data_IF_816460201357
#
_entry.id   IF_816460201357
#
_cell.length_a   1.000
_cell.length_b   1.000
_cell.length_c   1.000
_cell.angle_alpha   90.00
_cell.angle_beta   90.00
_cell.angle_gamma   90.00
#
_symmetry.space_group_name_H-M   'P 1'
#
loop_
_entity.id
_entity.type
_entity.pdbx_description
1 polymer ?
#
# COMPACT_ATOMS: atom_id res chain seq x y z
N UNK A 1 41.37 61.77 37.89
CA UNK A 1 41.82 59.93 38.74
C UNK A 1 40.56 60.10 39.19
N UNK A 2 39.21 59.61 38.30
CA UNK A 2 38.37 59.01 38.74
C UNK A 2 38.18 57.47 39.60
N UNK A 3 38.10 57.62 41.10
CA UNK A 3 38.13 56.71 41.60
C UNK A 3 36.91 55.59 41.46
N UNK A 4 37.15 54.78 40.59
CA UNK A 4 36.18 53.33 40.52
C UNK A 4 35.53 52.73 42.02
N UNK A 5 35.04 53.04 42.28
CA UNK A 5 33.73 52.75 43.26
C UNK A 5 33.53 51.32 42.94
N UNK A 6 34.22 50.38 43.50
CA UNK A 6 34.17 49.11 43.39
C UNK A 6 32.89 48.59 44.45
N UNK A 7 31.87 48.00 43.81
CA UNK A 7 30.58 47.13 44.26
C UNK A 7 30.91 46.84 45.29
N UNK A 8 31.14 47.15 46.78
CA UNK A 8 30.96 46.98 48.04
C UNK A 8 30.98 45.38 48.18
N UNK A 9 32.29 44.94 48.49
CA UNK A 9 32.63 43.30 48.99
C UNK A 9 31.36 43.18 49.99
N UNK A 10 30.11 42.40 49.49
CA UNK A 10 29.77 41.65 50.76
C UNK A 10 30.09 40.65 51.38
N UNK A 11 29.95 40.37 52.84
CA UNK A 11 30.53 39.21 53.39
C UNK A 11 29.58 38.10 52.84
N UNK A 12 29.89 37.23 52.02
CA UNK A 12 29.76 36.13 51.06
C UNK A 12 29.24 35.43 52.18
N UNK A 13 29.80 35.02 53.36
CA UNK A 13 29.97 33.87 54.51
C UNK A 13 28.50 34.23 55.54
N UNK A 14 28.29 35.52 55.64
CA UNK A 14 27.12 36.11 56.73
C UNK A 14 25.69 36.81 55.63
N UNK A 15 25.14 35.73 55.65
CA UNK A 15 23.85 36.48 54.65
C UNK A 15 22.81 36.18 55.63
N UNK A 16 22.00 36.91 56.88
CA UNK A 16 20.68 36.90 57.23
C UNK A 16 19.68 36.68 56.22
N UNK A 17 18.64 35.77 56.63
CA UNK A 17 17.11 35.95 56.11
C UNK A 17 16.59 37.04 56.26
N UNK A 18 15.66 37.76 55.57
CA UNK A 18 14.88 38.89 55.82
C UNK A 18 13.37 38.38 55.14
N UNK A 19 12.70 38.55 56.54
CA UNK A 19 11.08 37.88 55.64
C UNK A 19 10.89 39.13 54.82
N UNK A 20 9.69 38.52 54.00
CA UNK A 20 9.36 39.43 52.58
C UNK A 20 10.27 39.36 52.04
N UNK A 21 11.11 39.11 51.58
CA UNK A 21 12.28 39.05 50.57
C UNK A 21 12.82 37.75 49.93
N UNK A 22 13.43 37.60 49.03
CA UNK A 22 14.09 36.79 48.51
C UNK A 22 15.59 36.62 48.78
N UNK A 23 16.18 35.55 49.55
CA UNK A 23 17.12 35.42 49.61
C UNK A 23 18.36 35.45 49.50
N UNK A 24 19.06 37.41 49.13
CA UNK A 24 19.97 37.77 48.66
C UNK A 24 21.47 36.36 47.88
N UNK A 25 21.55 37.04 46.74
CA UNK A 25 22.71 35.97 45.68
C UNK A 25 23.85 36.49 46.80
N UNK A 26 24.85 35.51 47.14
CA UNK A 26 26.00 35.16 47.82
C UNK A 26 27.11 35.41 46.30
N UNK A 27 27.00 35.66 45.29
CA UNK A 27 27.74 36.02 44.50
C UNK A 27 27.85 36.94 43.44
N UNK A 28 28.54 37.42 43.02
CA UNK A 28 28.58 38.65 41.66
C UNK A 28 27.15 38.53 40.78
N UNK A 29 26.51 39.16 40.99
CA UNK A 29 25.27 38.94 39.42
C UNK A 29 26.11 39.86 38.28
N UNK A 30 25.87 39.44 36.96
CA UNK A 30 26.53 40.62 35.82
C UNK A 30 25.43 41.87 35.86
N UNK A 31 24.32 41.91 36.43
CA UNK A 31 23.62 42.96 37.16
C UNK A 31 24.45 44.34 37.99
N UNK A 32 25.17 43.73 38.00
CA UNK A 32 26.26 44.31 39.78
C UNK A 32 26.62 45.56 38.75
N UNK A 33 27.14 44.90 37.88
CA UNK A 33 28.44 45.81 36.74
C UNK A 33 27.83 46.32 35.84
N UNK A 34 26.66 45.59 35.23
CA UNK A 34 25.87 46.76 34.03
C UNK A 34 24.61 46.50 34.60
N UNK A 35 23.78 47.64 34.87
CA UNK A 35 22.17 47.74 35.36
C UNK A 35 21.19 47.27 34.30
N UNK A 36 22.14 47.07 32.78
CA UNK A 36 20.99 46.84 31.62
C UNK A 36 21.24 45.19 31.41
N UNK A 37 21.77 44.78 32.10
CA UNK A 37 22.06 43.39 32.08
C UNK A 37 20.66 42.66 31.83
N UNK A 38 19.93 41.95 30.79
CA UNK A 38 18.85 41.34 30.43
C UNK A 38 19.43 39.97 30.67
N UNK A 39 18.63 38.96 31.75
CA UNK A 39 19.08 37.92 31.65
C UNK A 39 18.17 36.79 30.65
N UNK A 40 18.32 35.76 30.25
CA UNK A 40 18.21 34.90 29.50
C UNK A 40 18.83 34.85 27.87
N UNK A 41 17.99 33.61 27.28
CA UNK A 41 18.77 33.99 25.96
C UNK A 41 18.23 34.73 24.68
N UNK A 42 18.81 35.66 23.93
CA UNK A 42 18.01 36.68 23.15
C UNK A 42 17.74 35.21 22.04
N UNK A 43 16.12 35.53 21.31
CA UNK A 43 15.54 34.78 20.45
C UNK A 43 15.98 36.26 19.37
N UNK A 44 16.94 35.70 18.57
CA UNK A 44 16.64 36.77 17.03
C UNK A 44 15.74 37.21 16.40
N UNK A 45 15.60 38.17 16.08
CA UNK A 45 14.08 37.84 15.24
C UNK A 45 14.58 37.26 13.74
N UNK A 46 13.83 36.82 13.24
CA UNK A 46 14.15 36.67 11.55
C UNK A 46 13.77 38.35 10.67
N UNK A 47 15.02 38.19 10.42
CA UNK A 47 15.14 39.81 9.24
C UNK A 47 14.24 39.90 8.12
N UNK A 48 13.26 38.51 7.87
CA UNK A 48 12.32 38.49 6.89
C UNK A 48 11.23 39.18 7.58
N UNK A 49 10.13 39.94 6.93
CA UNK A 49 9.31 40.08 7.50
C UNK A 49 8.04 39.36 7.38
N UNK A 50 7.22 38.88 7.58
CA UNK A 50 5.59 37.85 7.42
C UNK A 50 5.49 37.94 5.62
N UNK A 51 4.95 39.93 5.51
CA UNK A 51 4.64 39.98 4.21
C UNK A 51 5.91 40.02 3.32
N UNK A 52 7.12 39.96 3.38
CA UNK A 52 8.00 39.82 2.50
C UNK A 52 8.06 37.97 2.11
N UNK A 53 7.65 37.40 3.27
CA UNK A 53 7.13 35.64 3.08
C UNK A 53 6.22 35.58 2.09
N UNK A 54 5.79 35.65 2.09
CA UNK A 54 4.09 35.87 1.12
C UNK A 54 4.66 36.46 -0.24
N UNK A 55 5.44 37.70 -0.42
CA UNK A 55 5.17 38.24 -1.38
C UNK A 55 6.38 37.07 -2.21
N UNK A 56 7.67 37.29 -1.68
CA UNK A 56 8.72 35.85 -1.91
C UNK A 56 8.53 34.59 -2.37
N UNK A 57 7.20 33.87 -2.18
CA UNK A 57 6.66 32.60 -2.09
C UNK A 57 7.57 31.68 -3.81
N UNK A 58 8.75 31.74 -3.79
CA UNK A 58 9.59 31.62 -5.17
C UNK A 58 8.93 29.89 -5.49
N UNK A 59 8.22 29.98 -6.83
CA UNK A 59 7.75 28.75 -7.48
C UNK A 59 9.11 27.76 -7.54
N UNK A 60 8.69 26.61 -7.14
CA UNK A 60 9.83 25.51 -6.77
C UNK A 60 10.49 25.50 -8.59
N UNK A 61 11.98 25.93 -9.20
CA UNK A 61 12.59 25.58 -10.38
C UNK A 61 12.66 24.05 -10.26
N UNK A 62 11.34 23.55 -11.24
CA UNK A 62 11.82 22.12 -11.87
C UNK A 62 13.23 21.86 -11.90
N UNK A 63 13.31 20.55 -11.17
CA UNK A 63 14.49 19.95 -11.27
C UNK A 63 14.58 19.58 -12.77
N UNK A 64 15.74 19.65 -13.29
CA UNK A 64 16.13 19.19 -14.59
C UNK A 64 15.51 17.90 -14.90
N UNK A 65 14.64 17.88 -16.30
CA UNK A 65 13.94 16.34 -16.20
C UNK A 65 15.25 15.31 -16.74
N UNK A 66 15.37 14.12 -15.99
CA UNK A 66 15.81 13.21 -16.35
C UNK A 66 16.03 12.28 -17.53
N UNK A 67 17.32 12.33 -17.54
CA UNK A 67 17.53 11.79 -19.31
C UNK A 67 17.21 10.64 -19.24
N UNK A 68 16.24 10.07 -19.46
CA UNK A 68 15.86 8.50 -20.06
C UNK A 68 17.13 8.19 -20.77
N UNK A 69 17.92 6.73 -19.77
CA UNK A 69 18.94 6.30 -20.55
C UNK A 69 18.26 5.56 -21.64
N UNK A 70 19.52 4.41 -22.33
CA UNK A 70 19.11 3.82 -23.26
C UNK A 70 18.33 2.38 -23.12
N UNK A 71 17.53 2.55 -24.03
CA UNK A 71 16.40 1.14 -24.05
C UNK A 71 16.75 0.36 -24.62
N UNK A 72 17.14 -0.30 -24.11
CA UNK A 72 17.87 -1.87 -24.35
C UNK A 72 16.23 -2.84 -25.22
N UNK A 73 15.27 -2.85 -24.65
CA UNK A 73 14.30 -3.25 -25.32
C UNK A 73 14.03 -2.77 -26.98
N UNK A 74 14.03 -1.65 -27.05
CA UNK A 74 14.07 -0.99 -28.11
C UNK A 74 15.21 -1.06 -29.53
N UNK A 75 16.28 -1.12 -29.08
CA UNK A 75 17.88 -1.38 -29.21
C UNK A 75 17.55 -2.78 -30.17
N UNK A 76 17.24 -4.19 -28.80
CA UNK A 76 16.98 -5.38 -29.23
C UNK A 76 16.08 -5.44 -30.25
N UNK A 77 14.89 -4.74 -30.45
CA UNK A 77 14.18 -4.98 -31.17
C UNK A 77 14.50 -4.07 -32.58
N UNK A 78 14.99 -3.01 -32.66
CA UNK A 78 15.78 -3.02 -33.77
C UNK A 78 17.06 -3.87 -34.56
N UNK A 79 17.93 -4.30 -33.56
CA UNK A 79 18.97 -4.96 -33.75
C UNK A 79 18.15 -6.12 -34.37
N UNK A 80 17.21 -6.68 -34.34
CA UNK A 80 16.43 -8.02 -35.09
C UNK A 80 15.91 -7.50 -36.34
N UNK A 81 15.90 -6.22 -36.57
CA UNK A 81 15.16 -5.67 -37.67
C UNK A 81 16.36 -5.82 -38.78
N UNK A 82 17.67 -5.48 -37.96
CA UNK A 82 18.99 -5.41 -39.19
C UNK A 82 18.71 -6.69 -39.50
N UNK A 83 18.70 -7.87 -38.46
CA UNK A 83 19.41 -8.58 -39.30
C UNK A 83 20.47 -9.67 -37.61
N UNK A 84 20.36 -8.85 -36.59
CA UNK A 84 21.57 -9.00 -36.00
C UNK A 84 21.13 -10.15 -35.10
N UNK A 85 21.42 -11.42 -35.38
CA UNK A 85 20.80 -13.18 -34.80
C UNK A 85 21.43 -13.40 -33.48
N UNK A 86 23.10 -13.02 -33.81
CA UNK A 86 23.83 -13.74 -32.87
C UNK A 86 24.14 -12.44 -31.71
N UNK A 87 24.55 -13.00 -30.42
CA UNK A 87 24.43 -12.62 -29.21
C UNK A 87 25.79 -11.28 -28.82
N UNK A 88 26.57 -12.01 -30.13
CA UNK A 88 27.59 -10.79 -30.25
C UNK A 88 27.34 -9.81 -31.13
N UNK A 89 26.97 -9.70 -32.09
CA UNK A 89 26.20 -8.66 -32.87
C UNK A 89 25.32 -8.09 -32.74
N UNK A 90 24.42 -8.56 -31.59
CA UNK A 90 23.08 -7.43 -30.77
C UNK A 90 23.72 -6.26 -30.03
N UNK A 91 24.99 -7.12 -29.26
CA UNK A 91 26.37 -6.04 -28.65
C UNK A 91 26.80 -5.06 -28.99
N UNK A 92 27.24 -5.38 -30.53
CA UNK A 92 27.76 -4.81 -31.16
C UNK A 92 26.84 -3.56 -31.69
N UNK A 93 25.77 -4.08 -32.13
CA UNK A 93 24.79 -2.88 -32.41
C UNK A 93 24.62 -2.10 -31.16
N UNK A 94 24.33 -2.48 -30.39
CA UNK A 94 24.02 -2.04 -28.86
C UNK A 94 25.01 -0.68 -28.55
N UNK A 95 26.22 -1.14 -29.06
CA UNK A 95 27.14 -0.24 -28.92
C UNK A 95 27.59 0.78 -29.74
N UNK A 96 27.08 0.88 -31.05
CA UNK A 96 26.85 1.65 -32.07
C UNK A 96 26.24 2.28 -32.11
N UNK A 97 24.91 2.06 -31.77
CA UNK A 97 23.40 2.89 -31.51
C UNK A 97 22.86 3.15 -29.97
N UNK A 98 24.13 3.65 -29.12
CA UNK A 98 24.01 4.51 -27.75
C UNK A 98 21.95 5.19 -27.79
N UNK A 99 21.92 5.79 -28.72
CA UNK A 99 21.11 6.64 -28.62
C UNK A 99 19.70 6.34 -28.80
N UNK A 100 19.39 5.19 -28.77
CA UNK A 100 18.09 4.71 -28.76
C UNK A 100 17.06 4.72 -27.15
N UNK A 101 16.43 5.64 -26.95
CA UNK A 101 16.09 5.62 -25.97
C UNK A 101 14.38 6.03 -26.10
N UNK A 102 13.43 5.31 -25.83
CA UNK A 102 11.65 5.24 -26.00
C UNK A 102 11.41 5.80 -24.57
N UNK A 103 11.06 7.39 -25.14
CA UNK A 103 10.30 8.05 -23.93
C UNK A 103 9.08 6.87 -23.50
N UNK A 104 8.98 6.23 -22.14
CA UNK A 104 8.03 5.49 -21.48
C UNK A 104 6.24 6.22 -22.01
N UNK A 105 6.00 5.47 -22.72
CA UNK A 105 4.48 5.66 -22.58
C UNK A 105 3.72 6.29 -21.39
N UNK A 106 3.15 7.57 -21.36
CA UNK A 106 2.84 8.42 -20.51
C UNK A 106 1.37 7.67 -20.28
N UNK A 107 1.71 6.75 -18.81
CA UNK A 107 0.47 6.40 -18.25
C UNK A 107 -1.15 7.43 -17.63
N UNK A 108 -0.41 9.18 -17.71
CA UNK A 108 -1.13 9.72 -17.43
C UNK A 108 -2.15 9.74 -18.64
N UNK A 109 -3.68 9.38 -18.51
CA UNK A 109 -4.48 10.14 -19.45
C UNK A 109 -4.13 11.30 -18.81
N UNK A 110 -4.19 12.90 -20.00
CA UNK A 110 -3.75 14.08 -19.44
C UNK A 110 -4.52 14.43 -18.14
N UNK A 111 -3.89 14.68 -17.23
CA UNK A 111 -4.71 15.61 -15.86
C UNK A 111 -5.66 16.47 -16.99
N UNK A 112 -6.93 16.63 -16.22
CA UNK A 112 -7.85 17.30 -16.27
C UNK A 112 -7.54 18.54 -15.91
N UNK A 113 -7.00 19.25 -16.93
CA UNK A 113 -6.75 20.81 -16.95
C UNK A 113 -8.24 21.92 -16.77
N UNK A 114 -8.39 22.35 -15.73
CA UNK A 114 -9.91 22.81 -15.25
C UNK A 114 -9.51 24.10 -16.21
N UNK A 115 -10.37 24.73 -17.39
CA UNK A 115 -10.65 25.54 -17.88
C UNK A 115 -11.28 26.67 -17.38
N UNK A 116 -10.98 28.25 -17.13
CA UNK A 116 -11.78 29.07 -16.49
C UNK A 116 -12.78 29.53 -16.39
N UNK A 117 -13.60 28.80 -17.85
CA UNK A 117 -15.28 28.21 -17.38
C UNK A 117 -15.65 27.20 -17.10
N UNK A 118 -15.09 26.65 -16.60
CA UNK A 118 -15.56 24.98 -15.42
C UNK A 118 -16.03 25.63 -14.38
N UNK A 119 -17.10 26.30 -14.07
CA UNK A 119 -17.64 25.78 -12.63
C UNK A 119 -17.36 25.04 -11.97
N UNK A 120 -16.59 24.96 -10.81
CA UNK A 120 -16.79 23.97 -9.84
C UNK A 120 -17.87 23.65 -8.67
N UNK A 121 -18.30 22.75 -8.72
CA UNK A 121 -19.44 22.54 -7.40
C UNK A 121 -20.29 21.71 -7.80
N UNK A 122 -20.91 21.20 -6.29
CA UNK A 122 -21.97 20.32 -6.73
C UNK A 122 -23.57 21.13 -7.11
N UNK A 123 -24.06 20.71 -8.26
CA UNK A 123 -25.11 21.60 -8.71
C UNK A 123 -26.32 21.03 -7.42
N UNK A 124 -26.54 22.52 -7.15
CA UNK A 124 -27.82 22.25 -5.65
C UNK A 124 -29.34 21.58 -6.53
N UNK A 125 -28.96 20.28 -5.63
CA UNK A 125 -30.11 20.01 -6.06
C UNK A 125 -31.54 20.44 -5.41
N UNK A 126 -32.84 20.65 -6.57
CA UNK A 126 -34.29 21.23 -5.71
C UNK A 126 -34.31 21.01 -4.08
N UNK A 127 -35.40 22.01 -4.00
CA UNK A 127 -35.60 22.09 -2.49
C UNK A 127 -37.06 21.33 -2.25
N UNK A 128 -36.46 20.28 -1.38
CA UNK A 128 -37.94 19.36 -1.19
C UNK A 128 -39.51 19.99 -1.34
N UNK A 129 -40.27 19.30 -1.79
CA UNK A 129 -41.80 19.75 -2.01
C UNK A 129 -42.32 20.26 -0.51
N UNK A 130 -42.91 21.82 0.02
CA UNK A 130 -43.83 22.06 0.66
C UNK A 130 -44.16 21.09 1.76
N UNK A 131 -45.66 20.57 0.51
CA UNK A 131 -46.71 19.97 1.04
C UNK A 131 -45.97 18.71 1.27
N UNK A 132 -44.78 18.41 0.70
CA UNK A 132 -44.16 17.03 1.32
C UNK A 132 -43.82 16.92 2.59
N UNK A 133 -43.37 18.01 3.19
CA UNK A 133 -42.47 18.70 4.34
C UNK A 133 -43.43 18.24 5.72
N UNK A 134 -44.95 19.07 4.99
CA UNK A 134 -46.18 19.19 5.77
C UNK A 134 -46.51 17.99 6.11
N UNK A 135 -46.53 16.84 5.26
CA UNK A 135 -47.16 15.85 4.94
C UNK A 135 -46.06 14.47 6.17
N UNK A 136 -45.17 15.15 6.70
CA UNK A 136 -44.00 14.08 6.91
C UNK A 136 -43.21 12.88 6.04
N UNK A 137 -43.49 13.46 4.98
CA UNK A 137 -43.32 11.92 4.18
C UNK A 137 -41.94 11.93 4.06
N UNK A 138 -40.99 12.77 4.23
CA UNK A 138 -39.84 12.52 4.29
C UNK A 138 -38.90 12.20 5.81
N UNK A 139 -39.92 12.07 6.92
CA UNK A 139 -39.37 11.86 7.89
C UNK A 139 -39.89 10.37 8.06
N UNK A 140 -38.73 9.43 9.17
CA UNK A 140 -38.56 8.48 9.29
C UNK A 140 -39.44 7.20 10.35
N UNK A 141 -40.46 8.29 10.40
CA UNK A 141 -41.16 7.39 11.13
C UNK A 141 -41.99 6.58 10.58
N UNK A 142 -41.79 5.36 10.58
CA UNK A 142 -42.67 4.39 9.73
C UNK A 142 -43.95 3.98 11.11
N UNK A 143 -45.68 4.19 9.84
CA UNK A 143 -46.61 3.50 11.16
C UNK A 143 -46.23 2.35 11.41
N UNK A 144 -45.51 1.41 11.18
CA UNK A 144 -44.76 -0.01 11.04
C UNK A 144 -44.23 -0.17 12.54
N UNK A 145 -44.55 -0.74 13.64
CA UNK A 145 -43.68 -1.40 14.64
C UNK A 145 -42.18 -2.06 14.06
N UNK A 146 -41.73 -1.95 13.85
CA UNK A 146 -40.61 -2.48 13.50
C UNK A 146 -39.44 -1.87 15.00
N UNK A 147 -39.44 -2.75 15.85
CA UNK A 147 -38.91 -3.22 17.21
C UNK A 147 -37.36 -3.63 16.66
N UNK A 148 -36.93 -3.54 15.34
CA UNK A 148 -35.54 -3.38 14.79
C UNK A 148 -35.09 -2.56 13.56
N UNK A 149 -33.86 -1.64 13.68
CA UNK A 149 -33.63 -0.76 12.46
C UNK A 149 -33.35 -2.27 11.32
N UNK A 150 -33.56 -1.86 10.07
CA UNK A 150 -33.43 -2.09 8.69
C UNK A 150 -31.55 -1.71 8.73
N UNK A 151 -31.03 -2.83 8.66
CA UNK A 151 -29.90 -2.42 8.31
C UNK A 151 -29.32 -2.83 6.63
N UNK A 152 -30.40 -2.98 6.11
CA UNK A 152 -29.90 -3.60 4.58
C UNK A 152 -29.32 -2.25 3.62
N UNK A 153 -29.43 -1.11 3.96
CA UNK A 153 -28.83 0.01 3.40
C UNK A 153 -27.96 0.87 4.46
N UNK A 154 -27.60 0.14 5.42
CA UNK A 154 -26.11 0.48 6.13
C UNK A 154 -24.74 0.45 5.68
N UNK A 155 -24.39 0.68 4.87
CA UNK A 155 -23.21 0.92 4.37
C UNK A 155 -21.73 1.73 5.71
N UNK A 156 -21.38 -0.36 6.00
CA UNK A 156 -20.16 0.39 6.91
C UNK A 156 -19.19 1.39 6.29
N UNK A 157 -18.70 2.37 6.99
CA UNK A 157 -18.14 3.35 6.46
C UNK A 157 -16.97 2.52 7.23
N UNK A 158 -15.70 2.69 6.59
CA UNK A 158 -14.00 2.46 7.15
C UNK A 158 -13.95 1.45 6.47
N UNK A 159 -14.52 0.71 5.56
CA UNK A 159 -14.37 -0.35 4.42
C UNK A 159 -13.93 -0.30 3.30
N UNK A 160 -13.14 0.18 2.51
CA UNK A 160 -12.63 0.37 1.29
C UNK A 160 -13.91 -1.06 0.41
N UNK A 161 -14.65 -0.53 -0.70
CA UNK A 161 -15.03 -1.28 -1.51
C UNK A 161 -14.08 -2.63 -1.88
N UNK A 162 -14.34 -4.10 -2.05
CA UNK A 162 -13.35 -4.77 -2.68
C UNK A 162 -13.08 -4.57 -3.37
N UNK A 163 -11.13 -4.47 -3.87
CA UNK A 163 -10.70 -4.59 -5.00
C UNK A 163 -11.39 -5.30 -6.02
N UNK A 164 -11.73 -4.31 -7.38
CA UNK A 164 -12.01 -5.05 -8.25
C UNK A 164 -11.21 -6.01 -8.89
N UNK A 165 -11.51 -7.09 -9.34
CA UNK A 165 -10.64 -8.06 -9.60
C UNK A 165 -10.17 -7.33 -11.04
N UNK A 166 -8.95 -7.84 -11.31
CA UNK A 166 -8.14 -7.59 -12.17
C UNK A 166 -7.95 -8.67 -13.75
N UNK A 167 -7.85 -7.86 -14.53
CA UNK A 167 -7.38 -8.94 -16.07
C UNK A 167 -6.36 -10.13 -15.76
N UNK A 168 -5.68 -9.73 -14.67
CA UNK A 168 -4.54 -10.59 -14.74
C UNK A 168 -5.33 -11.94 -13.46
N UNK A 169 -6.39 -11.41 -12.65
CA UNK A 169 -6.42 -12.52 -11.71
C UNK A 169 -7.35 -12.93 -12.00
N UNK A 170 -8.29 -12.65 -13.05
CA UNK A 170 -9.57 -13.68 -14.00
C UNK A 170 -8.86 -14.58 -14.91
N UNK A 171 -7.17 -14.02 -15.43
CA UNK A 171 -6.68 -14.89 -16.07
C UNK A 171 -5.90 -15.82 -15.21
N UNK A 172 -5.65 -16.12 -14.27
CA UNK A 172 -5.32 -16.26 -13.19
C UNK A 172 -6.06 -17.59 -12.54
N UNK A 173 -7.46 -17.38 -12.44
CA UNK A 173 -8.19 -18.08 -11.59
C UNK A 173 -8.52 -19.39 -12.14
N UNK A 174 -7.63 -20.49 -11.24
CA UNK A 174 -8.02 -22.08 -11.83
C UNK A 174 -9.24 -22.21 -12.00
N UNK A 175 -9.97 -21.75 -11.54
CA UNK A 175 -11.28 -22.21 -12.28
C UNK A 175 -11.62 -21.75 -13.10
N UNK A 176 -11.51 -21.01 -14.10
CA UNK A 176 -11.39 -20.11 -15.16
C UNK A 176 -10.99 -20.94 -16.42
N UNK A 177 -9.99 -22.30 -15.93
CA UNK A 177 -8.85 -23.23 -16.66
C UNK A 177 -10.02 -24.29 -17.25
N UNK A 178 -9.83 -24.77 -18.28
CA UNK A 178 -10.60 -25.95 -18.53
C UNK A 178 -9.97 -26.76 -18.16
N UNK A 179 -10.35 -27.87 -17.26
CA UNK A 179 -9.54 -28.81 -16.37
C UNK A 179 -9.31 -29.69 -17.65
N UNK A 180 -7.48 -29.95 -17.82
CA UNK A 180 -6.96 -30.73 -18.92
C UNK A 180 -7.73 -32.09 -19.30
N UNK A 181 -8.07 -32.18 -20.22
CA UNK A 181 -8.84 -33.45 -20.53
C UNK A 181 -7.73 -34.78 -19.71
N UNK A 182 -8.36 -35.70 -19.28
CA UNK A 182 -6.92 -36.70 -18.25
C UNK A 182 -6.57 -37.14 -19.95
N UNK A 183 -5.23 -36.71 -20.32
CA UNK A 183 -4.66 -37.30 -21.54
C UNK A 183 -3.71 -38.61 -20.65
N UNK A 184 -4.02 -40.02 -21.62
CA UNK A 184 -3.40 -40.85 -21.20
C UNK A 184 -1.77 -40.81 -21.41
N UNK A 185 -1.17 -40.81 -20.59
CA UNK A 185 0.36 -40.55 -20.62
C UNK A 185 1.13 -41.82 -21.89
N UNK A 186 1.59 -40.68 -23.03
CA UNK A 186 2.09 -41.80 -24.07
C UNK A 186 2.70 -42.73 -23.24
N UNK A 187 2.60 -44.34 -23.85
CA UNK A 187 2.90 -45.16 -23.77
C UNK A 187 3.26 -45.93 -24.72
N UNK A 188 4.52 -46.09 -25.21
CA UNK A 188 5.08 -46.92 -26.37
C UNK A 188 4.56 -48.08 -26.95
N UNK A 189 4.04 -48.65 -27.68
CA UNK A 189 3.31 -49.62 -28.05
C UNK A 189 3.65 -51.35 -27.15
N UNK A 190 4.91 -51.33 -26.98
CA UNK A 190 5.59 -52.35 -26.57
C UNK A 190 5.19 -52.31 -25.04
N UNK A 191 5.12 -51.39 -24.83
CA UNK A 191 5.01 -50.92 -23.25
C UNK A 191 3.49 -50.70 -22.53
N UNK A 192 2.41 -50.92 -23.31
CA UNK A 192 1.15 -50.35 -23.03
C UNK A 192 0.76 -51.85 -22.23
N UNK A 193 0.86 -52.58 -22.17
CA UNK A 193 0.57 -53.93 -21.51
C UNK A 193 0.94 -53.62 -20.01
N UNK A 194 1.84 -52.97 -20.18
CA UNK A 194 2.85 -52.99 -18.74
C UNK A 194 2.38 -52.26 -17.84
N UNK A 195 2.11 -52.68 -16.60
CA UNK A 195 1.08 -51.79 -15.34
C UNK A 195 2.06 -50.98 -14.92
N UNK A 196 2.29 -49.99 -14.14
CA UNK A 196 2.99 -48.71 -13.66
C UNK A 196 3.28 -49.81 -12.29
N UNK A 197 4.53 -49.96 -12.22
CA UNK A 197 5.34 -50.54 -11.09
C UNK A 197 6.34 -49.51 -9.96
N UNK A 198 5.96 -49.35 -9.00
CA UNK A 198 6.42 -48.11 -8.31
C UNK A 198 6.45 -49.52 -7.01
N UNK A 199 8.00 -49.87 -7.34
CA UNK A 199 8.76 -50.81 -6.55
C UNK A 199 10.09 -49.82 -6.07
N UNK A 200 9.77 -48.69 -5.05
CA UNK A 200 11.12 -47.96 -4.42
C UNK A 200 11.43 -48.83 -3.61
N UNK A 201 10.56 -49.40 -2.91
CA UNK A 201 10.69 -50.37 -1.62
C UNK A 201 11.04 -52.05 -1.34
N UNK A 202 12.53 -52.77 -1.50
CA UNK A 202 12.43 -54.37 -1.62
C UNK A 202 10.73 -54.96 -1.06
N UNK A 203 10.52 -54.63 0.11
CA UNK A 203 9.33 -55.12 0.84
C UNK A 203 7.98 -54.34 0.18
N UNK A 204 7.38 -53.25 -0.12
CA UNK A 204 6.30 -53.10 -0.58
C UNK A 204 5.33 -54.18 -1.17
N UNK A 205 4.12 -54.52 -0.57
CA UNK A 205 3.29 -55.34 -0.97
C UNK A 205 2.55 -54.89 -2.55
N UNK A 206 2.36 -56.31 -3.39
CA UNK A 206 1.24 -55.39 -4.11
C UNK A 206 0.00 -55.43 -3.39
N UNK A 207 -0.68 -54.38 -3.44
CA UNK A 207 -1.93 -53.71 -3.64
C UNK A 207 -2.80 -54.66 -4.74
N UNK A 208 -3.53 -55.92 -4.60
CA UNK A 208 -4.16 -56.81 -5.72
C UNK A 208 -4.53 -58.33 -5.46
N UNK A 209 -4.07 -58.50 -4.31
CA UNK A 209 -4.09 -60.49 -4.00
C UNK A 209 -5.23 -59.99 -2.71
N UNK A 210 -6.10 -59.40 -2.16
CA UNK A 210 -7.42 -59.63 -1.18
C UNK A 210 -8.37 -59.16 -1.63
N UNK A 211 -8.65 -58.67 -3.23
CA UNK A 211 -10.06 -58.85 -3.72
C UNK A 211 -10.35 -60.37 -4.02
N UNK A 212 -9.86 -61.04 -4.43
CA UNK A 212 -10.42 -62.44 -5.02
C UNK A 212 -10.36 -63.79 -4.04
N UNK A 213 -10.01 -62.83 -2.74
CA UNK A 213 -9.83 -64.37 -1.60
C UNK A 213 -11.47 -64.24 -0.49
N UNK A 214 -11.93 -62.67 -0.76
CA UNK A 214 -13.33 -62.51 0.14
C UNK A 214 -14.04 -62.86 -1.23
N UNK A 215 -13.89 -63.18 -2.58
CA UNK A 215 -15.06 -63.68 -3.12
C UNK A 215 -15.53 -65.23 -3.12
N UNK A 216 -14.08 -66.07 -3.39
CA UNK A 216 -14.70 -67.12 -2.84
C UNK A 216 -15.36 -67.45 -1.64
N UNK A 217 -15.35 -67.05 -0.37
CA UNK A 217 -15.94 -67.25 0.43
C UNK A 217 -16.99 -66.52 1.03
N UNK A 218 -17.77 -65.76 0.00
CA UNK A 218 -19.25 -65.03 0.41
C UNK A 218 -20.06 -65.60 -0.57
N UNK A 219 -19.48 -66.62 -1.46
CA UNK A 219 -20.17 -67.45 -2.54
C UNK A 219 -20.94 -68.85 -1.83
N UNK A 220 -20.07 -69.31 -0.58
CA UNK A 220 -20.33 -70.82 0.11
C UNK A 220 -21.51 -70.78 1.06
N UNK A 221 -21.94 -69.59 1.99
CA UNK A 221 -22.37 -69.17 2.88
C UNK A 221 -24.13 -69.46 2.69
N UNK A 222 -24.69 -69.27 1.45
CA UNK A 222 -26.26 -69.05 1.19
C UNK A 222 -26.63 -69.89 0.50
N UNK A 223 -26.52 -71.20 0.96
CA UNK A 223 -27.75 -72.45 0.73
C UNK A 223 -27.70 -73.51 1.69
N UNK A 224 -28.72 -73.48 2.66
CA UNK A 224 -29.57 -74.73 3.10
C UNK A 224 -30.24 -74.18 4.39
N UNK A 225 -31.10 -73.77 3.96
CA UNK A 225 -32.22 -74.30 5.65
C UNK A 225 -33.74 -74.31 4.75
N UNK A 226 -34.04 -75.71 4.27
CA UNK A 226 -35.50 -75.47 3.89
C UNK A 226 -36.33 -75.97 5.07
N UNK A 227 -37.21 -75.56 5.35
CA UNK A 227 -38.28 -75.93 6.49
C UNK A 227 -38.52 -77.19 6.34
N UNK A 228 -38.24 -78.16 7.59
CA UNK A 228 -38.87 -79.21 8.00
C UNK A 228 -39.85 -79.02 9.26
N UNK A 229 -41.12 -78.81 9.09
CA UNK A 229 -42.20 -79.32 10.75
C UNK A 229 -41.77 -79.17 12.08
#
# INVERSE_FOLDING_TARGET
>A
MTKELHPLSMRRTMVKSTVGHVQRTTYDLPDAKNPYHVYGYEIPRDPENAGQVIGRWVHATPSPATTTGRSFIETNRQAIIHGCVSAGENRRYANEHPGIAVKPAAKCKGGYVPTNDTTFGIKSKESEDIWGLIQARYTSFSNDDAYYPDLGSMKTRGKLPLPRETRCSVGKDIRNYPRASQREPFKMTKFKAVGPTLYTQPNARKPGTEEEEEKCQCQCADCEYTEDN
#
